data_IF_592897161523
#
_entry.id   IF_592897161523
#
_cell.length_a   1.000
_cell.length_b   1.000
_cell.length_c   1.000
_cell.angle_alpha   90.00
_cell.angle_beta   90.00
_cell.angle_gamma   90.00
#
_symmetry.space_group_name_H-M   'P 1'
#
loop_
_entity.id
_entity.type
_entity.pdbx_description
1 polymer ?
#
# COMPACT_ATOMS: atom_id res chain seq x y z
N UNK A 1 12.27 -22.50 -5.27
CA UNK A 1 12.89 -21.39 -5.73
C UNK A 1 14.61 -20.92 -5.85
N UNK A 2 15.14 -20.27 -6.81
CA UNK A 2 16.24 -20.17 -7.31
C UNK A 2 16.89 -18.93 -6.62
N UNK A 3 17.77 -18.46 -6.36
CA UNK A 3 18.38 -17.48 -5.66
C UNK A 3 17.46 -16.10 -6.21
N UNK A 4 17.73 -16.10 -7.26
CA UNK A 4 17.32 -14.78 -8.13
C UNK A 4 15.89 -14.29 -7.66
N UNK A 5 15.09 -16.16 -8.27
CA UNK A 5 13.88 -15.48 -7.79
C UNK A 5 13.32 -14.87 -6.19
N UNK A 6 14.25 -15.65 -5.19
CA UNK A 6 14.16 -15.28 -3.62
C UNK A 6 14.51 -13.66 -3.42
N UNK A 7 15.76 -13.27 -4.04
CA UNK A 7 16.06 -12.04 -4.49
C UNK A 7 14.92 -11.27 -4.41
N UNK A 8 13.85 -11.17 -5.94
CA UNK A 8 13.17 -10.79 -6.69
C UNK A 8 11.57 -10.52 -5.29
N UNK A 9 11.06 -12.10 -4.42
CA UNK A 9 10.17 -11.64 -3.81
C UNK A 9 10.97 -11.22 -2.62
N UNK A 10 12.35 -11.00 -1.71
CA UNK A 10 12.03 -10.18 -1.18
C UNK A 10 12.37 -8.67 -1.02
N UNK A 11 12.46 -8.25 -2.50
CA UNK A 11 12.39 -6.81 -3.15
C UNK A 11 10.91 -6.65 -2.74
N UNK A 12 10.05 -7.39 -3.18
CA UNK A 12 8.54 -7.48 -3.57
C UNK A 12 7.67 -6.91 -2.33
N UNK A 13 8.34 -7.95 -1.38
CA UNK A 13 7.64 -8.06 0.06
C UNK A 13 8.06 -6.55 1.04
N UNK A 14 9.38 -6.02 0.70
CA UNK A 14 10.00 -4.67 1.05
C UNK A 14 9.00 -3.82 0.47
N UNK A 15 8.98 -3.66 -0.99
CA UNK A 15 8.13 -2.57 -1.34
C UNK A 15 6.58 -2.61 -0.61
N UNK A 16 5.99 -3.87 -0.82
CA UNK A 16 4.56 -4.15 0.42
C UNK A 16 4.66 -3.45 1.19
N UNK A 17 5.25 -3.72 2.56
CA UNK A 17 5.89 -3.19 3.80
C UNK A 17 5.75 -1.42 3.46
N UNK A 18 6.56 -1.06 2.59
CA UNK A 18 6.54 0.25 2.45
C UNK A 18 5.02 1.16 2.28
N UNK A 19 4.83 0.20 1.15
CA UNK A 19 3.04 0.37 0.53
C UNK A 19 2.34 0.41 2.05
N UNK A 20 2.10 -0.62 2.34
CA UNK A 20 1.20 -1.09 3.96
C UNK A 20 1.54 0.61 4.66
N UNK A 21 2.77 1.01 5.16
CA UNK A 21 2.83 1.82 5.86
C UNK A 21 2.83 3.28 5.31
N UNK A 22 2.62 3.37 4.25
CA UNK A 22 2.19 4.82 3.21
C UNK A 22 0.54 5.09 3.70
N UNK A 23 0.06 4.10 3.10
CA UNK A 23 -1.38 3.43 3.29
C UNK A 23 -2.17 3.94 4.58
N UNK A 24 -1.34 3.23 5.73
CA UNK A 24 -1.33 3.68 7.19
C UNK A 24 -1.26 5.31 7.39
N UNK A 25 -0.10 5.73 6.84
CA UNK A 25 0.09 7.27 7.16
C UNK A 25 -1.24 7.99 6.58
N UNK A 26 -1.79 8.17 5.43
CA UNK A 26 -3.04 8.27 5.14
C UNK A 26 -4.26 8.33 5.70
N UNK A 27 -4.32 6.86 5.91
CA UNK A 27 -5.69 6.41 6.84
C UNK A 27 -5.38 7.51 8.14
N UNK A 28 -4.21 7.39 9.01
CA UNK A 28 -4.53 8.32 10.20
C UNK A 28 -4.28 9.66 10.20
N UNK A 29 -4.04 10.42 9.05
CA UNK A 29 -4.36 11.79 8.53
C UNK A 29 -5.42 12.24 8.47
N UNK A 30 -6.19 11.32 7.40
CA UNK A 30 -7.15 11.19 7.31
C UNK A 30 -8.40 11.29 9.27
N UNK A 31 -8.27 9.96 9.81
CA UNK A 31 -8.83 10.00 11.05
C UNK A 31 -8.45 11.68 11.69
N UNK A 32 -7.46 12.23 11.94
CA UNK A 32 -7.07 13.00 12.68
C UNK A 32 -8.39 14.85 11.85
N UNK A 33 -7.77 14.19 10.80
CA UNK A 33 -8.69 15.55 9.62
C UNK A 33 -10.09 15.54 10.15
N UNK A 34 -10.97 13.92 10.74
CA UNK A 34 -12.25 14.28 10.42
C UNK A 34 -12.36 14.59 11.74
N UNK A 35 -11.74 14.08 12.92
CA UNK A 35 -12.11 14.51 14.15
C UNK A 35 -11.54 16.19 14.78
N UNK A 36 -11.25 16.93 13.78
CA UNK A 36 -10.57 18.25 13.91
C UNK A 36 -12.10 19.46 13.66
N UNK A 37 -12.22 20.08 14.44
CA UNK A 37 -13.31 21.33 14.65
C UNK A 37 -13.52 22.13 13.24
N UNK A 38 -12.96 22.09 12.06
CA UNK A 38 -13.04 22.89 10.48
C UNK A 38 -13.34 22.14 9.44
N UNK A 39 -13.54 22.88 8.08
CA UNK A 39 -14.16 22.82 7.04
C UNK A 39 -13.05 21.51 6.19
N UNK A 40 -12.51 20.75 6.97
CA UNK A 40 -11.30 20.23 5.76
C UNK A 40 -11.51 19.47 4.79
N UNK A 41 -12.76 19.53 4.13
CA UNK A 41 -13.51 18.69 3.41
C UNK A 41 -12.21 18.15 1.69
N UNK A 42 -12.10 19.26 1.15
CA UNK A 42 -11.51 19.59 -0.02
C UNK A 42 -9.50 18.64 0.85
N UNK A 43 -9.24 18.73 1.86
CA UNK A 43 -7.79 18.11 1.99
C UNK A 43 -8.56 16.24 2.15
N UNK A 44 -9.84 16.02 2.85
CA UNK A 44 -9.84 14.49 3.18
C UNK A 44 -10.52 14.37 1.75
N UNK A 45 -10.99 14.43 0.82
CA UNK A 45 -11.04 14.55 -0.37
C UNK A 45 -9.82 13.76 -1.28
N UNK A 46 -8.75 14.99 -1.20
CA UNK A 46 -7.55 14.56 -1.57
C UNK A 46 -6.75 13.03 -0.67
N UNK A 47 -6.93 13.17 0.43
CA UNK A 47 -6.37 11.60 1.31
C UNK A 47 -7.39 10.93 0.89
N UNK A 48 -8.52 10.71 0.32
CA UNK A 48 -9.06 9.14 -0.07
C UNK A 48 -8.74 8.89 -0.87
N UNK A 49 -8.59 9.78 -2.36
CA UNK A 49 -7.71 9.62 -3.65
C UNK A 49 -6.28 8.89 -3.22
N UNK A 50 -5.48 8.99 -2.58
CA UNK A 50 -4.76 8.69 -2.17
C UNK A 50 -4.54 7.08 -1.63
N UNK A 51 -5.50 7.38 -0.55
CA UNK A 51 -5.89 6.12 0.02
C UNK A 51 -6.02 5.17 -0.94
N UNK A 52 -6.91 5.48 -2.17
CA UNK A 52 -7.77 4.14 -3.40
C UNK A 52 -6.37 4.20 -3.85
N UNK A 53 -5.56 4.76 -4.26
CA UNK A 53 -4.27 4.35 -5.34
C UNK A 53 -2.77 3.18 -4.22
N UNK A 54 -3.08 3.72 -3.23
CA UNK A 54 -2.39 3.06 -2.53
C UNK A 54 -2.48 1.39 -2.15
N UNK A 55 -4.34 1.60 -1.80
CA UNK A 55 -4.98 0.23 -1.80
C UNK A 55 -4.85 -0.81 -3.72
N UNK A 56 -4.97 0.25 -4.37
CA UNK A 56 -4.95 -0.43 -5.93
C UNK A 56 -3.07 -0.72 -5.87
N UNK A 57 -2.79 -0.02 -5.37
CA UNK A 57 -0.67 -0.44 -5.85
C UNK A 57 -0.39 -1.72 -4.91
N UNK A 58 -1.02 -1.97 -3.63
CA UNK A 58 -0.83 -2.84 -2.51
C UNK A 58 -1.77 -4.32 -2.93
N UNK A 59 -1.98 -4.17 -3.91
CA UNK A 59 -3.30 -4.97 -4.25
C UNK A 59 -2.20 -5.91 -5.75
N UNK A 60 -1.57 -4.30 -6.80
CA UNK A 60 -0.92 -5.64 -7.44
C UNK A 60 0.40 -5.84 -7.38
N UNK A 61 0.81 -5.32 -5.95
CA UNK A 61 2.24 -5.90 -5.31
C UNK A 61 1.87 -7.47 -4.64
N UNK A 62 0.97 -7.63 -4.18
CA UNK A 62 0.24 -8.91 -3.36
C UNK A 62 0.14 -10.26 -5.08
N UNK A 63 -0.48 -9.51 -6.15
CA UNK A 63 -0.63 -10.56 -7.15
C UNK A 63 0.86 -11.01 -7.85
N UNK A 64 1.95 -10.34 -7.96
CA UNK A 64 2.63 -10.50 -8.24
C UNK A 64 3.98 -11.13 -7.67
N UNK A 65 3.43 -10.87 -6.21
CA UNK A 65 4.06 -11.55 -5.25
C UNK A 65 3.60 -13.58 -5.44
N UNK A 66 2.03 -13.42 -5.31
CA UNK A 66 1.48 -14.48 -5.22
C UNK A 66 1.44 -15.42 -6.86
N UNK A 67 1.49 -14.54 -7.72
CA UNK A 67 2.70 -15.44 -8.95
C UNK A 67 3.77 -15.30 -9.17
N UNK A 68 4.57 -15.04 -8.34
CA UNK A 68 6.33 -15.37 -7.92
C UNK A 68 5.57 -17.14 -7.61
N UNK A 69 4.92 -16.81 -6.34
CA UNK A 69 5.61 -18.30 -5.35
C UNK A 69 4.57 -19.31 -6.30
N UNK A 70 3.36 -19.43 -6.81
CA UNK A 70 2.69 -20.07 -7.54
C UNK A 70 3.54 -20.76 -8.65
N UNK A 71 4.43 -19.71 -9.18
CA UNK A 71 5.32 -20.20 -10.25
C UNK A 71 6.51 -21.31 -9.47
N UNK A 72 6.78 -21.38 -8.51
CA UNK A 72 7.66 -21.96 -7.72
C UNK A 72 7.48 -22.75 -6.39
N UNK A 73 6.27 -23.29 -6.14
CA UNK A 73 5.64 -24.22 -5.64
C UNK A 73 5.42 -25.13 -6.79
#
# INVERSE_FOLDING_TARGET
MNFITKKVLEFQYKKLDDSEKRLNQHLEKRESLINSPSDYKLEIEKIERYVEVWKKNIQKIKKEIKKIEDKES
#
